data_IF_970120557329
#
_entry.id   IF_970120557329
#
_cell.length_a   1.000
_cell.length_b   1.000
_cell.length_c   1.000
_cell.angle_alpha   90.00
_cell.angle_beta   90.00
_cell.angle_gamma   90.00
#
_symmetry.space_group_name_H-M   'P 1'
#
loop_
_entity.id
_entity.type
_entity.pdbx_description
1 polymer ?
#
# COMPACT_ATOMS: atom_id res chain seq x y z
N UNK A 1 -0.22 -18.50 1.04
CA UNK A 1 -0.48 -17.27 1.61
C UNK A 1 -1.25 -17.16 3.22
N UNK A 2 -0.63 -16.55 4.24
CA UNK A 2 -1.53 -16.72 5.33
C UNK A 2 -2.13 -15.46 5.67
N UNK A 3 -3.54 -15.04 5.59
CA UNK A 3 -4.03 -14.13 6.33
C UNK A 3 -4.12 -14.28 7.89
N UNK A 4 -3.27 -13.43 8.62
CA UNK A 4 -3.50 -13.34 9.86
C UNK A 4 -4.23 -12.04 10.39
N UNK A 5 -4.77 -12.19 11.63
CA UNK A 5 -6.21 -11.65 12.24
C UNK A 5 -5.53 -11.23 13.78
N UNK A 6 -5.16 -10.19 14.31
CA UNK A 6 -5.15 -10.00 15.46
C UNK A 6 -5.33 -8.67 15.67
N UNK A 7 -6.22 -8.39 16.68
CA UNK A 7 -7.00 -6.89 17.03
C UNK A 7 -6.97 -6.83 18.55
N UNK A 8 -7.21 -6.00 19.89
CA UNK A 8 -7.63 -6.24 20.76
C UNK A 8 -9.43 -5.62 20.97
N UNK A 9 -9.98 -5.55 20.03
CA UNK A 9 -11.58 -5.21 19.29
C UNK A 9 -11.51 -4.08 18.66
N UNK A 10 -12.58 -3.42 18.51
CA UNK A 10 -13.07 -2.88 17.24
C UNK A 10 -12.36 -1.08 17.74
N UNK A 11 -12.03 -0.16 16.23
CA UNK A 11 -11.90 1.33 16.47
C UNK A 11 -10.33 1.46 17.11
N UNK A 12 -10.23 2.22 16.66
CA UNK A 12 -8.70 2.92 16.70
C UNK A 12 -7.61 2.70 18.13
N UNK A 13 -8.97 2.69 19.18
CA UNK A 13 -8.25 2.20 20.53
C UNK A 13 -8.18 1.05 20.63
N UNK A 14 -8.19 -0.02 19.88
CA UNK A 14 -8.30 -1.52 20.37
C UNK A 14 -7.15 -2.07 18.88
N UNK A 15 -6.30 -1.45 17.96
CA UNK A 15 -5.50 -1.63 17.22
C UNK A 15 -3.96 -2.61 17.87
N UNK A 16 -3.74 -3.38 17.43
CA UNK A 16 -2.28 -3.97 17.38
C UNK A 16 -1.49 -3.48 16.79
N UNK A 17 0.17 -3.52 17.74
CA UNK A 17 0.76 -3.27 16.62
C UNK A 17 1.08 -3.71 15.10
N UNK A 18 1.20 -2.67 14.36
CA UNK A 18 1.49 -2.73 12.84
C UNK A 18 2.75 -3.57 12.09
N UNK A 19 2.96 -5.04 13.17
CA UNK A 19 3.33 -5.85 12.84
C UNK A 19 3.61 -7.12 13.50
N UNK A 20 4.34 -8.13 13.01
CA UNK A 20 4.44 -9.71 13.11
C UNK A 20 4.96 -10.19 14.26
N UNK A 21 5.07 -9.91 15.35
CA UNK A 21 5.33 -10.02 16.44
C UNK A 21 4.93 -10.64 17.44
N UNK A 22 3.35 -10.64 17.52
CA UNK A 22 2.76 -11.32 17.44
C UNK A 22 2.37 -12.68 17.28
N UNK A 23 2.25 -13.23 15.88
CA UNK A 23 2.17 -14.11 15.30
C UNK A 23 2.33 -15.48 16.28
N UNK A 24 1.63 -16.74 16.62
CA UNK A 24 2.53 -17.48 16.95
C UNK A 24 1.97 -18.53 15.39
N UNK A 25 3.31 -19.44 15.57
CA UNK A 25 2.91 -20.61 14.84
C UNK A 25 2.15 -21.58 14.83
N UNK A 26 1.24 -21.92 13.65
CA UNK A 26 0.18 -23.41 14.16
C UNK A 26 0.25 -23.77 12.50
N UNK A 27 -0.13 -25.43 12.50
CA UNK A 27 -0.48 -26.32 11.24
C UNK A 27 1.16 -25.84 10.19
N UNK A 28 2.04 -25.98 10.34
CA UNK A 28 3.29 -25.33 9.39
C UNK A 28 2.98 -24.09 9.15
N UNK A 29 2.55 -23.19 9.16
CA UNK A 29 2.48 -21.85 8.93
C UNK A 29 4.06 -21.34 10.01
N UNK A 30 5.01 -20.76 9.68
CA UNK A 30 6.08 -20.32 10.21
C UNK A 30 6.42 -18.75 10.18
N UNK A 31 5.15 -18.05 9.41
CA UNK A 31 5.28 -16.47 9.19
C UNK A 31 3.93 -16.59 8.51
N UNK A 32 3.22 -15.14 8.77
CA UNK A 32 2.00 -14.97 7.79
C UNK A 32 2.24 -13.64 6.55
N UNK A 33 1.85 -13.93 5.96
CA UNK A 33 2.08 -12.79 4.58
C UNK A 33 1.36 -11.50 4.81
N UNK A 34 0.02 -11.58 5.46
CA UNK A 34 -1.02 -10.39 5.53
C UNK A 34 -1.28 -10.46 6.78
N UNK A 35 -1.15 -9.31 7.76
CA UNK A 35 -1.68 -8.91 9.25
C UNK A 35 -2.80 -7.66 8.62
N UNK A 36 -3.92 -8.19 9.77
CA UNK A 36 -4.87 -7.22 9.70
C UNK A 36 -4.60 -6.65 11.34
N UNK A 37 -4.75 -5.27 11.42
CA UNK A 37 -3.83 -4.96 12.73
C UNK A 37 -5.12 -3.63 13.14
N UNK A 38 -5.74 -3.55 12.27
CA UNK A 38 -7.07 -2.69 13.21
C UNK A 38 -8.35 -3.25 12.34
N UNK A 39 -9.74 -2.59 13.06
CA UNK A 39 -10.73 -2.99 12.40
C UNK A 39 -11.55 -2.11 12.69
N UNK A 40 -12.80 -1.36 11.72
CA UNK A 40 -13.87 -0.31 12.44
C UNK A 40 -13.35 1.01 12.55
N UNK A 41 -12.85 1.09 11.60
CA UNK A 41 -11.57 2.78 11.76
C UNK A 41 -12.24 3.40 10.63
N UNK A 42 -12.35 4.37 11.11
CA UNK A 42 -13.12 5.98 10.47
C UNK A 42 -11.97 6.86 9.82
N UNK A 43 -11.69 6.50 8.64
CA UNK A 43 -11.00 7.43 7.82
C UNK A 43 -11.44 7.94 6.83
N UNK A 44 -11.47 9.25 6.64
CA UNK A 44 -11.59 10.38 5.86
C UNK A 44 -13.62 9.81 5.58
N UNK A 45 -14.32 9.27 6.68
CA UNK A 45 -15.59 9.06 6.35
C UNK A 45 -16.15 8.08 6.27
N UNK A 46 -14.93 6.60 5.73
CA UNK A 46 -14.91 5.26 5.21
C UNK A 46 -14.92 4.76 6.61
N UNK A 47 -15.40 3.53 6.44
CA UNK A 47 -15.21 2.63 7.59
C UNK A 47 -14.54 1.58 7.22
N UNK A 48 -13.22 1.20 7.32
CA UNK A 48 -11.97 0.27 7.28
C UNK A 48 -11.41 -0.38 7.78
N UNK A 49 -10.61 -1.42 7.39
CA UNK A 49 -9.92 -2.35 8.30
C UNK A 49 -8.57 -2.38 7.93
N UNK A 50 -7.34 -1.91 8.27
CA UNK A 50 -5.90 -1.62 8.07
C UNK A 50 -5.37 -2.70 8.27
N UNK A 51 -4.84 -2.68 7.23
CA UNK A 51 -3.30 -4.19 6.96
C UNK A 51 -2.22 -3.77 6.54
N UNK A 52 -1.65 -4.60 6.93
CA UNK A 52 0.35 -5.13 7.03
C UNK A 52 0.90 -6.04 5.77
N UNK A 53 1.24 -6.25 4.69
CA UNK A 53 2.06 -6.99 4.07
C UNK A 53 3.22 -7.53 4.17
N UNK A 54 3.98 -8.63 4.11
CA UNK A 54 5.24 -9.07 4.22
C UNK A 54 5.77 -8.74 2.90
N UNK A 55 6.20 -8.08 1.97
CA UNK A 55 6.51 -7.69 0.80
C UNK A 55 7.61 -8.86 0.58
N UNK A 56 8.38 -9.31 1.60
CA UNK A 56 8.90 -10.83 0.82
C UNK A 56 8.25 -12.32 0.40
N UNK A 57 7.03 -11.84 1.21
CA UNK A 57 5.65 -13.05 0.68
C UNK A 57 4.78 -12.50 -0.32
N UNK A 58 4.92 -10.64 -0.87
CA UNK A 58 4.42 -10.55 -1.51
C UNK A 58 5.61 -9.63 -3.26
N UNK A 59 6.20 -10.62 -3.44
CA UNK A 59 6.67 -10.79 -4.99
C UNK A 59 5.94 -10.47 -5.93
N UNK A 60 5.21 -9.37 -5.70
CA UNK A 60 4.77 -8.54 -6.78
C UNK A 60 4.09 -9.79 -7.87
N UNK A 61 2.78 -10.34 -7.81
CA UNK A 61 2.19 -10.16 -9.06
C UNK A 61 1.60 -8.36 -9.49
N UNK A 62 2.55 -7.83 -9.90
CA UNK A 62 2.19 -6.90 -10.97
C UNK A 62 2.33 -5.40 -10.14
N UNK A 63 3.01 -5.52 -9.24
CA UNK A 63 3.80 -3.72 -8.88
C UNK A 63 5.11 -4.16 -8.99
N UNK A 64 5.59 -3.97 -10.14
CA UNK A 64 7.38 -3.33 -10.47
C UNK A 64 6.98 -1.96 -9.69
N UNK A 65 8.23 -1.85 -8.80
CA UNK A 65 8.71 -0.92 -8.16
C UNK A 65 9.09 0.26 -9.50
N UNK A 66 8.47 1.23 -8.79
CA UNK A 66 8.12 2.63 -9.89
C UNK A 66 9.61 3.20 -9.44
N UNK A 67 10.44 2.74 -10.49
CA UNK A 67 11.69 3.73 -10.69
C UNK A 67 11.56 4.58 -10.44
N UNK A 68 12.21 6.06 -9.38
CA UNK A 68 11.45 7.40 -9.54
C UNK A 68 12.67 7.76 -10.51
N UNK A 69 12.26 7.45 -11.74
CA UNK A 69 12.71 8.25 -13.20
C UNK A 69 12.00 9.33 -12.76
N UNK A 70 12.88 10.41 -12.87
CA UNK A 70 12.53 11.94 -13.07
C UNK A 70 12.22 11.71 -14.51
N UNK A 71 10.50 12.99 -14.28
CA UNK A 71 11.04 13.81 -16.00
C UNK A 71 9.35 13.08 -16.36
N UNK A 72 7.90 13.86 -15.83
CA UNK A 72 6.90 13.59 -16.28
C UNK A 72 6.96 14.26 -17.89
N UNK A 73 6.86 13.12 -18.50
CA UNK A 73 6.81 13.41 -20.34
C UNK A 73 5.55 13.73 -20.71
N UNK A 74 4.77 15.00 -20.68
CA UNK A 74 3.54 14.91 -21.15
C UNK A 74 3.37 15.38 -22.95
N UNK A 75 3.16 14.45 -23.59
CA UNK A 75 2.95 14.46 -24.92
C UNK A 75 1.96 13.44 -25.52
N UNK A 76 0.96 14.14 -26.31
CA UNK A 76 -0.15 13.45 -26.95
C UNK A 76 -0.06 12.79 -28.26
N UNK A 77 -0.93 12.50 -28.21
CA UNK A 77 -1.02 11.14 -29.54
C UNK A 77 -0.67 12.18 -31.15
N UNK A 78 0.00 11.93 -31.56
CA UNK A 78 0.21 13.05 -33.05
C UNK A 78 1.31 12.41 -34.26
N UNK A 79 1.08 12.70 -35.17
CA UNK A 79 2.76 12.08 -35.73
C UNK A 79 3.98 13.22 -35.51
N UNK A 80 5.17 12.76 -35.75
CA UNK A 80 6.32 14.00 -35.76
C UNK A 80 6.38 14.92 -34.98
N UNK A 81 8.28 14.64 -34.48
CA UNK A 81 8.78 14.92 -33.07
C UNK A 81 8.86 16.52 -33.04
N UNK A 82 8.52 16.87 -31.99
CA UNK A 82 9.07 18.00 -31.28
C UNK A 82 8.69 18.15 -30.15
N UNK A 83 9.45 17.97 -29.21
CA UNK A 83 9.00 18.13 -27.81
C UNK A 83 8.85 19.40 -27.13
N UNK A 84 8.20 20.10 -26.85
CA UNK A 84 7.23 21.57 -26.67
C UNK A 84 7.94 21.69 -25.25
N UNK A 85 9.14 22.64 -24.67
CA UNK A 85 9.73 22.72 -23.20
C UNK A 85 8.82 23.87 -23.04
N UNK A 86 7.79 23.79 -22.21
CA UNK A 86 7.43 25.22 -21.58
C UNK A 86 7.28 25.07 -19.97
N UNK A 87 7.74 25.99 -18.93
CA UNK A 87 7.83 26.44 -17.89
C UNK A 87 6.17 26.54 -17.68
N UNK A 88 5.83 26.38 -16.43
CA UNK A 88 3.76 26.60 -16.28
C UNK A 88 4.33 27.78 -15.42
N UNK A 89 3.21 28.58 -15.21
CA UNK A 89 3.45 30.10 -14.84
C UNK A 89 1.85 30.26 -14.52
N UNK A 90 1.73 30.48 -13.15
CA UNK A 90 0.50 30.43 -12.69
C UNK A 90 -0.37 32.20 -12.41
N UNK A 91 -0.93 32.50 -13.00
CA UNK A 91 -1.66 33.80 -13.42
C UNK A 91 -2.87 33.66 -12.07
N UNK A 92 -2.97 34.92 -11.03
CA UNK A 92 -3.79 35.11 -10.12
C UNK A 92 -4.84 36.07 -11.17
#
# INVERSE_FOLDING_TARGET
MLWYWNTYGSGVSNETPANFNDFRSFAGWTSPSVKQFAQVESVCGITVNRDIYNLSSAAVAGMSGREESDRITVGGLGLGGAAISGKPEIRQ
#
